data_IF_680122733153
#
_entry.id   IF_680122733153
#
_cell.length_a   1.000
_cell.length_b   1.000
_cell.length_c   1.000
_cell.angle_alpha   90.00
_cell.angle_beta   90.00
_cell.angle_gamma   90.00
#
_symmetry.space_group_name_H-M   'P 1'
#
loop_
_entity.id
_entity.type
_entity.pdbx_description
1 polymer ?
#
# COMPACT_ATOMS: atom_id res chain seq x y z
N UNK A 1 4.98 -18.91 -7.79
CA UNK A 1 3.58 -18.77 -8.84
C UNK A 1 3.06 -18.10 -9.14
N UNK A 2 1.86 -18.08 -9.96
CA UNK A 2 1.03 -16.94 -9.95
C UNK A 2 0.15 -16.30 -8.68
N UNK A 3 0.32 -15.09 -8.40
CA UNK A 3 -0.37 -14.68 -7.66
C UNK A 3 -0.76 -13.64 -7.90
N UNK A 4 -2.21 -13.02 -7.76
CA UNK A 4 -2.92 -11.81 -7.76
C UNK A 4 -2.76 -11.09 -6.16
N UNK A 5 -2.80 -9.43 -6.12
CA UNK A 5 -2.60 -8.81 -5.26
C UNK A 5 -2.97 -7.67 -5.42
N UNK A 6 -4.18 -7.21 -4.26
CA UNK A 6 -4.94 -5.93 -4.31
C UNK A 6 -4.15 -5.24 -3.94
N UNK A 7 -5.50 -3.65 -5.02
CA UNK A 7 -4.69 -2.39 -4.66
C UNK A 7 -6.11 -1.55 -3.98
N UNK A 8 -5.76 -0.50 -3.50
CA UNK A 8 -6.86 0.34 -2.76
C UNK A 8 -6.25 1.97 -3.50
N UNK A 9 -7.12 2.48 -3.76
CA UNK A 9 -6.53 3.90 -4.27
C UNK A 9 -6.90 4.81 -2.95
N UNK A 10 -6.02 5.46 -2.52
CA UNK A 10 -6.04 6.47 -1.08
C UNK A 10 -5.31 7.78 -1.88
N UNK A 11 -6.48 8.64 -0.40
CA UNK A 11 -5.53 10.18 -1.08
C UNK A 11 -4.36 10.57 -1.00
N UNK A 12 -3.76 9.84 0.57
CA UNK A 12 -2.35 9.91 0.81
C UNK A 12 -1.55 8.53 0.83
N UNK A 13 -0.76 8.10 0.48
CA UNK A 13 0.13 6.45 0.50
C UNK A 13 0.97 6.96 1.59
N UNK A 14 1.55 7.40 2.04
CA UNK A 14 2.26 7.77 3.16
C UNK A 14 1.50 7.98 4.36
N UNK A 15 0.75 8.86 4.48
CA UNK A 15 -0.57 8.57 5.87
C UNK A 15 -1.16 7.53 6.04
N UNK A 16 -1.61 6.87 4.90
CA UNK A 16 -2.29 5.55 4.95
C UNK A 16 -1.32 4.12 5.27
N UNK A 17 -0.05 4.40 4.77
CA UNK A 17 1.36 3.33 5.21
C UNK A 17 1.43 3.64 6.76
N UNK A 18 1.62 4.64 7.52
CA UNK A 18 1.78 4.78 8.72
C UNK A 18 0.15 4.37 9.07
N UNK A 19 -0.65 4.80 9.39
CA UNK A 19 -1.93 4.14 9.57
C UNK A 19 -1.99 2.68 9.65
N UNK A 20 -1.84 2.20 8.35
CA UNK A 20 -1.79 0.44 8.52
C UNK A 20 -1.12 -0.12 9.74
N UNK A 21 0.59 0.73 9.97
CA UNK A 21 1.05 0.10 11.30
C UNK A 21 0.66 0.69 12.42
N UNK A 22 0.15 1.55 12.83
CA UNK A 22 -0.74 1.94 13.70
C UNK A 22 -1.69 1.12 14.63
N UNK A 23 -2.15 0.46 13.10
CA UNK A 23 -3.62 -0.44 13.47
C UNK A 23 -3.13 -1.96 13.90
N UNK A 24 -1.74 -1.90 13.96
CA UNK A 24 -0.64 -3.34 13.99
C UNK A 24 -0.08 -3.94 12.91
N UNK A 25 -0.91 -3.37 11.70
CA UNK A 25 -0.09 -4.09 10.39
C UNK A 25 1.25 -3.85 9.91
N UNK A 26 1.53 -4.08 9.06
CA UNK A 26 3.48 -4.00 8.94
C UNK A 26 3.75 -3.37 7.45
N UNK A 27 4.57 -2.63 6.96
CA UNK A 27 5.01 -2.03 5.67
C UNK A 27 5.72 -2.94 4.99
N UNK A 28 5.54 -3.93 3.98
CA UNK A 28 6.57 -4.82 3.38
C UNK A 28 7.23 -3.93 2.49
N UNK A 29 6.60 -3.07 1.91
CA UNK A 29 7.37 -2.31 0.30
C UNK A 29 7.44 -1.08 1.29
N UNK A 30 8.01 0.00 1.57
CA UNK A 30 7.77 1.66 1.89
C UNK A 30 7.16 2.42 0.41
N UNK A 31 6.65 2.90 1.01
CA UNK A 31 6.37 4.11 0.15
C UNK A 31 7.42 4.54 -1.02
N UNK A 32 6.65 4.50 -1.91
CA UNK A 32 7.87 5.00 -3.28
C UNK A 32 6.94 5.51 -4.26
N UNK A 33 7.68 6.26 -5.05
CA UNK A 33 7.36 6.70 -6.41
C UNK A 33 7.11 5.41 -7.66
N UNK A 34 6.11 4.89 -8.19
CA UNK A 34 5.60 4.32 -9.36
C UNK A 34 5.61 4.99 -10.84
N UNK A 35 5.32 4.16 -11.85
CA UNK A 35 5.15 5.13 -13.20
C UNK A 35 3.86 5.27 -12.95
N UNK A 36 2.45 4.75 -12.37
CA UNK A 36 1.39 5.17 -12.44
C UNK A 36 1.27 6.14 -11.04
N UNK A 37 2.06 6.54 -10.26
CA UNK A 37 1.47 7.25 -9.21
C UNK A 37 2.29 6.24 -7.79
N UNK A 38 1.94 7.32 -6.95
CA UNK A 38 3.17 6.56 -5.66
C UNK A 38 2.13 5.24 -4.65
N UNK A 39 3.25 4.48 -4.78
CA UNK A 39 2.32 3.24 -3.74
C UNK A 39 3.53 2.63 -2.49
N UNK A 40 2.69 1.77 -1.83
CA UNK A 40 3.06 0.95 -0.61
C UNK A 40 2.30 -0.29 -0.44
N UNK A 41 3.83 -1.38 -0.49
CA UNK A 41 2.91 -2.59 0.14
C UNK A 41 3.06 -2.64 1.42
N UNK A 42 1.76 -3.07 2.27
CA UNK A 42 1.52 -3.34 3.36
C UNK A 42 0.86 -4.81 3.53
N UNK A 43 0.55 -5.04 4.73
CA UNK A 43 0.09 -6.37 5.10
C UNK A 43 -0.53 -6.03 6.72
N UNK A 44 -1.73 -6.44 7.07
CA UNK A 44 -2.70 -6.28 8.21
C UNK A 44 -1.98 -7.06 9.25
N UNK A 45 -2.56 -7.14 10.49
CA UNK A 45 -1.96 -7.58 11.41
C UNK A 45 -1.92 -9.87 11.49
N UNK A 46 -2.94 -9.89 10.64
CA UNK A 46 -3.18 -11.29 9.99
C UNK A 46 -1.92 -11.57 9.06
N UNK A 47 -1.26 -10.96 8.29
CA UNK A 47 -0.09 -11.10 7.21
C UNK A 47 -1.23 -11.07 5.74
N UNK A 48 -2.36 -10.84 5.64
CA UNK A 48 -3.15 -10.55 4.60
C UNK A 48 -1.82 -9.18 3.50
N UNK A 49 -1.22 -9.15 2.59
CA UNK A 49 -0.68 -8.26 1.53
C UNK A 49 -1.70 -7.55 0.82
N UNK A 50 -1.74 -6.60 0.85
CA UNK A 50 -2.46 -5.59 -0.39
C UNK A 50 -1.14 -4.40 -0.80
N UNK A 51 -1.51 -3.46 -1.87
CA UNK A 51 -0.95 -2.22 -2.14
C UNK A 51 -2.05 -1.45 -2.02
N UNK A 52 -1.72 -0.17 -1.61
CA UNK A 52 -2.04 0.84 -1.33
C UNK A 52 -1.49 2.00 -2.64
N UNK A 53 -2.78 2.74 -3.22
CA UNK A 53 -1.87 3.83 -4.57
C UNK A 53 -2.92 4.94 -4.39
N UNK A 54 -2.02 5.72 -4.79
CA UNK A 54 -2.69 7.19 -5.03
C UNK A 54 -1.94 7.05 -7.00
N UNK A 55 -2.75 7.57 -7.30
CA UNK A 55 -2.79 7.42 -8.89
C UNK A 55 -2.22 8.90 -9.05
N UNK A 56 -1.81 8.84 -10.75
CA UNK A 56 -1.71 9.97 -10.98
C UNK A 56 -3.03 10.70 -11.54
N UNK A 57 -3.72 11.61 -11.24
CA UNK A 57 -4.29 11.66 -12.16
C UNK A 57 -3.92 11.96 -13.58
N UNK A 58 -4.58 11.54 -14.92
CA UNK A 58 -4.21 11.39 -16.33
C UNK A 58 -4.23 12.77 -16.51
#
# INVERSE_FOLDING_TARGET
>A
GPHWMTYFEVADVDESAARVVELGGHILQPPREGASGRLATVADPEGAAFTIVRTYEG
#
